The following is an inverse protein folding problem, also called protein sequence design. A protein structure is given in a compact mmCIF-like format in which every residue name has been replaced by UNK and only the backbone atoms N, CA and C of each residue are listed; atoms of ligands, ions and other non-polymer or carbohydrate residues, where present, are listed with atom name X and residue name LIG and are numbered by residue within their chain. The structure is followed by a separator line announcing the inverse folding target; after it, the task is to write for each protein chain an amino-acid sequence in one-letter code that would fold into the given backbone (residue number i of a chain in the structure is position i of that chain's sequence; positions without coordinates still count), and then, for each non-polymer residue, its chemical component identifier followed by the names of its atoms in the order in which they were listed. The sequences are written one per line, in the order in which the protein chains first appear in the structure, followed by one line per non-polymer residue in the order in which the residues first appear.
data_IF_552976179889
#
_entry.id   IF_552976179889
#
_cell.length_a   1.000
_cell.length_b   1.000
_cell.length_c   1.000
_cell.angle_alpha   90.00
_cell.angle_beta   90.00
_cell.angle_gamma   90.00
#
_symmetry.space_group_name_H-M   'P 1'
#
loop_
_entity.id
_entity.type
_entity.pdbx_description
1 polymer ?
#
# COMPACT_ATOMS: atom_id res chain seq x y z
N UNK A 1 -9.31 -23.54 12.40
CA UNK A 1 -8.87 -22.64 12.90
C UNK A 1 -8.92 -21.57 11.16
N UNK A 2 -9.87 -20.89 11.49
CA UNK A 2 -9.91 -19.51 10.50
C UNK A 2 -8.86 -18.52 10.59
N UNK A 3 -7.03 -19.15 9.55
CA UNK A 3 -6.48 -18.15 10.21
C UNK A 3 -6.83 -16.63 9.66
N UNK A 4 -6.44 -16.06 10.64
CA UNK A 4 -6.70 -13.98 10.49
C UNK A 4 -5.60 -13.54 10.13
N UNK A 5 -5.72 -13.91 8.98
CA UNK A 5 -4.95 -12.48 7.84
C UNK A 5 -5.62 -11.44 7.42
N UNK A 6 -4.91 -10.35 7.33
CA UNK A 6 -5.28 -9.12 5.71
C UNK A 6 -5.54 -9.99 4.63
N UNK A 7 -6.59 -9.43 3.85
CA UNK A 7 -6.75 -10.43 2.86
C UNK A 7 -5.58 -10.00 1.73
N UNK A 8 -4.59 -11.09 1.39
CA UNK A 8 -3.33 -10.94 0.34
C UNK A 8 -3.68 -10.25 -0.97
N UNK A 9 -4.73 -10.77 -1.63
CA UNK A 9 -5.18 -10.18 -2.86
C UNK A 9 -5.24 -8.98 -3.03
N UNK A 10 -6.41 -8.09 -1.82
CA UNK A 10 -6.35 -7.21 -1.64
C UNK A 10 -5.04 -6.33 -1.23
N UNK A 11 -4.39 -6.42 -0.97
CA UNK A 11 -2.63 -6.08 -0.49
C UNK A 11 -2.75 -5.87 -1.67
N UNK A 12 -2.36 -6.52 -2.34
CA UNK A 12 -1.70 -6.77 -3.67
C UNK A 12 -2.54 -5.49 -4.69
N UNK A 13 -3.48 -5.83 -5.02
CA UNK A 13 -4.23 -4.55 -5.65
C UNK A 13 -4.00 -2.97 -5.22
N UNK A 14 -3.65 -3.07 -3.83
CA UNK A 14 -3.49 -1.81 -3.36
C UNK A 14 -1.86 -1.25 -3.38
N UNK A 15 -0.93 -2.44 -3.66
CA UNK A 15 0.52 -2.23 -4.05
C UNK A 15 0.53 -1.72 -5.27
N UNK A 16 -0.24 -2.73 -6.35
CA UNK A 16 0.04 -2.01 -7.69
C UNK A 16 -0.97 -0.66 -8.12
N UNK A 17 -1.70 -0.27 -7.18
CA UNK A 17 -1.81 1.18 -8.04
C UNK A 17 -1.29 2.11 -7.46
N UNK A 18 -0.57 2.04 -6.53
CA UNK A 18 1.01 3.52 -6.84
C UNK A 18 1.93 3.80 -5.18
N UNK A 19 1.66 4.98 -5.56
CA UNK A 19 2.03 5.88 -3.92
C UNK A 19 0.72 6.82 -3.51
N UNK A 20 0.42 6.85 -2.00
CA UNK A 20 -1.04 7.32 -2.00
C UNK A 20 -0.38 9.14 -1.47
N UNK A 21 1.11 9.13 -1.41
CA UNK A 21 1.80 10.77 -1.87
C UNK A 21 3.07 10.56 -2.13
N UNK A 22 3.32 11.80 -2.41
CA UNK A 22 5.02 11.93 -2.46
C UNK A 22 5.75 12.00 -1.32
N UNK A 23 5.38 12.04 -0.14
CA UNK A 23 6.12 12.20 1.06
C UNK A 23 6.90 10.82 1.12
N UNK A 24 8.12 11.24 2.20
CA UNK A 24 9.34 10.45 1.56
C UNK A 24 8.60 9.15 2.66
N UNK A 25 8.00 9.30 3.74
CA UNK A 25 7.77 7.48 4.13
C UNK A 25 6.44 7.33 3.81
N UNK A 26 5.71 7.73 2.82
CA UNK A 26 4.63 7.35 2.51
C UNK A 26 4.89 6.25 1.19
N UNK A 27 5.63 6.96 0.51
CA UNK A 27 6.83 5.99 -0.98
C UNK A 27 7.30 4.95 -0.40
N UNK A 28 8.03 5.38 0.44
CA UNK A 28 8.70 3.75 1.71
C UNK A 28 7.77 2.80 1.68
N UNK A 29 6.93 3.02 2.32
CA UNK A 29 5.88 2.13 2.79
C UNK A 29 5.24 1.50 1.59
N UNK A 30 4.76 2.31 0.46
CA UNK A 30 3.97 1.77 -0.89
C UNK A 30 5.19 0.86 -1.42
N UNK A 31 6.46 1.39 -1.74
CA UNK A 31 7.47 0.53 -2.30
C UNK A 31 8.00 -0.87 -1.18
N UNK A 32 7.88 -0.46 -0.20
CA UNK A 32 8.21 -1.81 0.80
C UNK A 32 7.04 -2.96 0.73
N UNK A 33 5.78 -2.54 -0.10
CA UNK A 33 4.74 -3.36 0.20
C UNK A 33 4.43 -3.70 -0.93
N UNK A 34 5.28 -2.99 -2.26
CA UNK A 34 5.32 -3.86 -3.14
C UNK A 34 6.49 -4.87 -3.15
N UNK A 35 7.71 -4.90 -2.87
CA UNK A 35 9.07 -5.23 -2.17
C UNK A 35 8.38 -6.58 -2.07
N UNK A 36 7.67 -6.86 -1.04
CA UNK A 36 7.08 -8.21 -0.40
C UNK A 36 6.04 -8.93 -1.43
N UNK A 37 5.21 -8.50 -2.35
CA UNK A 37 4.77 -8.53 -3.27
C UNK A 37 5.44 -9.17 -4.58
N UNK A 38 7.00 -8.99 -4.30
CA UNK A 38 8.02 -9.37 -5.93
C UNK A 38 7.39 -8.49 -6.95
N UNK A 39 7.00 -7.33 -6.94
CA UNK A 39 6.41 -6.33 -7.36
C UNK A 39 7.62 -5.31 -8.45
N UNK A 40 7.42 -5.29 -9.44
CA UNK A 40 8.78 -4.45 -10.19
C UNK A 40 8.06 -2.70 -9.58
N UNK A 41 9.24 -2.17 -9.90
CA UNK A 41 8.67 -0.73 -8.97
C UNK A 41 8.43 -0.09 -10.44
N UNK A 42 9.25 -0.28 -11.80
CA UNK A 42 8.97 0.72 -13.27
C UNK A 42 7.83 0.26 -13.02
N UNK A 43 6.91 -1.09 -13.24
CA UNK A 43 5.26 -1.54 -13.79
C UNK A 43 4.14 -0.68 -13.19
N UNK A 44 4.51 -0.53 -11.55
CA UNK A 44 3.61 0.32 -10.76
C UNK A 44 4.43 1.83 -11.49
N UNK A 45 5.62 2.98 -11.28
CA UNK A 45 5.59 3.91 -11.39
C UNK A 45 5.45 4.34 -12.69
N UNK A 46 5.37 3.81 -13.66
CA UNK A 46 5.19 3.68 -14.89
C UNK A 46 3.96 4.50 -14.93
N UNK A 47 2.94 3.67 -14.54
CA UNK A 47 1.63 4.36 -14.45
C UNK A 47 0.76 5.17 -13.77
N UNK A 48 1.78 5.51 -12.38
CA UNK A 48 1.61 6.43 -11.41
C UNK A 48 1.23 7.64 -11.29
N UNK A 49 0.41 8.26 -11.25
CA UNK A 49 -0.19 9.54 -11.34
C UNK A 49 0.45 10.46 -10.68
N UNK A 50 1.29 10.16 -9.70
CA UNK A 50 2.83 11.13 -8.93
C UNK A 50 3.59 11.01 -9.48
N UNK A 51 3.94 10.41 -10.41
CA UNK A 51 5.43 10.13 -11.03
C UNK A 51 6.31 11.15 -11.76
N UNK A 52 5.67 12.35 -12.03
CA UNK A 52 6.11 13.49 -12.42
C UNK A 52 7.03 14.42 -11.55
N UNK A 53 6.10 14.28 -9.96
CA UNK A 53 6.29 14.74 -9.13
C UNK A 53 7.45 14.26 -8.06
N UNK A 54 7.68 12.87 -8.37
CA UNK A 54 7.97 11.85 -7.25
C UNK A 54 9.60 11.80 -7.23
N UNK A 55 10.16 12.37 -6.24
CA UNK A 55 11.80 12.09 -6.26
C UNK A 55 12.22 10.71 -6.32
N UNK A 56 11.47 9.91 -5.97
CA UNK A 56 11.69 8.35 -5.89
C UNK A 56 11.19 7.71 -7.39
N UNK A 57 11.21 8.13 -7.91
CA UNK A 57 10.75 7.10 -9.32
C UNK A 57 11.51 5.90 -9.43
N UNK A 58 10.88 4.77 -10.09
CA UNK A 58 11.99 3.48 -10.17
C UNK A 58 12.50 3.14 -8.85
N UNK A 59 12.81 4.17 -8.01
CA UNK A 59 13.97 3.46 -6.90
C UNK A 59 13.32 2.10 -6.09
N UNK A 60 14.13 1.06 -6.42
CA UNK A 60 13.85 -0.16 -5.40
C UNK A 60 14.52 0.29 -3.76
N UNK A 61 14.06 -0.42 -2.92
CA UNK A 61 14.78 -0.34 -1.54
C UNK A 61 16.31 -1.70 -1.76
N UNK A 62 17.05 -1.19 -0.65
CA UNK A 62 17.97 -1.93 -0.81
C UNK A 62 17.70 -3.46 0.32
N UNK A 63 18.20 -4.43 -0.70
CA UNK A 63 18.50 -5.92 -0.28
C UNK A 63 18.06 -6.11 1.54
N UNK A 64 18.74 -4.98 2.09
CA UNK A 64 18.53 -5.60 3.65
C UNK A 64 17.15 -4.97 4.27
N UNK A 65 16.56 -4.03 3.71
CA UNK A 65 15.23 -3.20 4.23
C UNK A 65 13.95 -4.13 3.63
N UNK A 66 14.36 -5.53 2.45
CA UNK A 66 13.31 -6.03 1.87
C UNK A 66 12.27 -7.41 3.05
N UNK A 67 13.48 -7.81 3.97
CA UNK A 67 12.74 -8.66 4.85
C UNK A 67 11.23 -8.74 5.20
N UNK A 68 11.29 -7.60 5.92
CA UNK A 68 10.14 -7.34 7.19
C UNK A 68 9.18 -6.24 6.51
N UNK A 69 7.80 -7.22 6.18
CA UNK A 69 6.71 -6.01 5.71
C UNK A 69 6.49 -5.71 7.57
N UNK A 70 6.67 -3.98 7.29
CA UNK A 70 6.10 -3.54 8.85
C UNK A 70 4.40 -3.32 8.80
N UNK A 71 3.72 -3.66 9.76
CA UNK A 71 2.18 -3.54 9.98
C UNK A 71 2.42 -1.68 10.05
N UNK A 72 3.25 -1.07 10.95
CA UNK A 72 2.90 0.23 10.21
C UNK A 72 3.31 0.96 8.89
N UNK A 73 3.77 0.42 8.42
CA UNK A 73 4.16 0.61 6.65
C UNK A 73 2.55 0.41 6.02
N UNK A 74 2.07 -0.70 6.30
CA UNK A 74 0.75 -1.69 5.78
C UNK A 74 -0.61 -0.48 5.90
N UNK A 75 -0.95 -0.15 7.22
CA UNK A 75 -1.69 0.63 7.81
C UNK A 75 -1.41 1.84 7.52
N UNK A 76 -0.06 2.72 7.18
CA UNK A 76 -0.28 3.84 6.67
C UNK A 76 -0.70 3.77 5.27
N UNK A 77 -0.45 3.10 4.27
CA UNK A 77 -0.99 2.92 2.90
C UNK A 77 -2.50 2.80 2.72
N UNK A 78 -3.04 2.01 3.71
CA UNK A 78 -4.41 1.55 3.90
C UNK A 78 -5.42 2.96 4.44
N UNK A 79 -4.47 3.44 5.78
CA UNK A 79 -5.34 4.35 5.83
C UNK A 79 -5.48 5.47 5.07
N UNK A 80 -4.06 5.79 4.13
CA UNK A 80 -4.08 7.11 3.31
C UNK A 80 -5.18 7.19 2.44
N UNK A 81 -5.27 6.04 1.29
CA UNK A 81 -6.14 5.80 0.83
C UNK A 81 -7.63 5.82 1.26
N UNK A 82 -8.10 4.90 2.47
CA UNK A 82 -9.21 4.84 3.01
C UNK A 82 -9.96 6.17 3.77
N UNK A 83 -8.96 6.70 4.05
CA UNK A 83 -9.12 8.51 4.18
C UNK A 83 -9.48 9.34 2.96
N UNK A 84 -8.99 9.14 1.76
CA UNK A 84 -9.05 9.86 0.90
C UNK A 84 -8.06 11.02 0.86
N UNK A 85 -6.77 11.12 2.06
CA UNK A 85 -5.88 12.05 2.43
C UNK A 85 -4.64 11.35 0.82
N UNK A 86 -4.81 11.78 -0.04
CA UNK A 86 -4.33 11.92 -0.86
C UNK A 86 -4.04 13.18 -1.87
N UNK A 87 -3.49 13.02 -2.84
CA UNK A 87 -2.80 14.20 -3.52
C UNK A 87 -4.56 14.47 -4.39
N UNK A 88 -4.72 15.91 -4.89
CA UNK A 88 -5.94 15.92 -5.45
C UNK A 88 -5.82 15.29 -7.27
N UNK A 89 -4.76 14.99 -7.84
CA UNK A 89 -4.59 14.17 -9.53
C UNK A 89 -4.58 12.84 -8.69
N UNK A 90 -4.72 12.51 -7.95
CA UNK A 90 -4.59 10.71 -7.37
C UNK A 90 -5.94 10.57 -6.85
N UNK A 91 -6.74 9.85 -8.18
CA UNK A 91 -8.14 9.54 -8.04
C UNK A 91 -7.94 7.83 -8.35
N UNK A 92 -8.80 7.91 -7.17
CA UNK A 92 -8.88 6.31 -6.07
C UNK A 92 -9.77 5.37 -7.09
N UNK A 93 -9.94 4.57 -8.00
CA UNK A 93 -11.01 3.96 -8.72
C UNK A 93 -11.35 2.90 -7.15
N UNK A 94 -12.87 2.50 -8.17
CA UNK A 94 -13.59 2.14 -7.08
C UNK A 94 -12.94 0.21 -6.57
N UNK A 95 -12.21 -0.17 -7.36
CA UNK A 95 -11.73 -1.59 -7.02
C UNK A 95 -11.15 -1.11 -5.86
N UNK A 96 -10.12 -0.18 -6.22
CA UNK A 96 -9.22 -0.29 -4.68
C UNK A 96 -10.09 0.62 -3.63
N UNK A 97 -10.95 0.87 -4.09
CA UNK A 97 -11.75 1.51 -2.59
C UNK A 97 -12.55 0.28 -1.67
N UNK A 98 -12.60 -0.23 -2.92
CA UNK A 98 -13.11 -1.95 -1.90
C UNK A 98 -12.40 -2.86 -1.61
N UNK A 99 -11.09 -2.59 -2.19
CA UNK A 99 -10.07 -3.56 -1.31
C UNK A 99 -9.69 -3.02 -0.44
N UNK A 100 -9.30 -1.32 0.32
CA UNK A 100 -9.19 -0.94 1.16
C UNK A 100 -10.41 -1.31 2.33
N UNK A 101 -11.39 -0.79 1.63
CA UNK A 101 -12.74 -1.60 2.47
C UNK A 101 -12.37 -2.89 3.29
N UNK A 102 -12.45 -3.74 2.54
CA UNK A 102 -12.38 -5.00 2.82
C UNK A 102 -11.43 -5.05 3.37
N UNK A 103 -9.96 -4.35 3.81
CA UNK A 103 -8.61 -4.70 4.53
C UNK A 103 -8.88 -4.16 5.42
N UNK A 104 -9.71 -3.17 5.95
CA UNK A 104 -10.39 -2.46 7.30
C UNK A 104 -10.86 -3.45 8.04
N UNK A 105 -11.88 -3.95 7.12
CA UNK A 105 -12.84 -5.41 8.13
C UNK A 105 -11.65 -6.24 8.34
N UNK A 106 -11.18 -6.86 7.56
CA UNK A 106 -9.94 -7.66 7.97
C UNK A 106 -9.35 -7.07 8.90
N UNK A 107 -8.68 -5.42 9.06
CA UNK A 107 -8.22 -5.38 10.43
C UNK A 107 -9.07 -5.26 11.82
N UNK A 108 -10.60 -5.01 11.54
CA UNK A 108 -11.29 -4.50 12.98
C UNK A 108 -11.71 -6.00 13.08
N UNK A 109 -11.62 -7.36 12.66
CA UNK A 109 -11.67 -8.46 12.87
C UNK A 109 -10.42 -9.16 13.68
N UNK A 110 -9.56 -9.03 12.96
CA UNK A 110 -7.59 -8.92 14.03
C UNK A 110 -7.94 -7.90 15.48
N UNK A 111 -8.16 -7.42 15.58
CA UNK A 111 -8.61 -6.02 16.70
C UNK A 111 -9.60 -6.62 17.46
N UNK A 112 -10.67 -7.19 17.60
CA UNK A 112 -11.81 -8.12 18.46
C UNK A 112 -10.80 -9.33 19.38
N UNK A 113 -9.68 -9.79 18.94
CA UNK A 113 -8.91 -11.00 19.43
C UNK A 113 -8.22 -10.73 20.59
N UNK A 114 -8.26 -9.37 21.03
CA UNK A 114 -7.50 -8.56 22.26
C UNK A 114 -8.69 -8.89 23.25
N UNK A 115 -9.30 -9.86 23.68
CA UNK A 115 -10.31 -9.57 24.66
C UNK A 115 -10.10 -10.70 25.58
#
# INVERSE_FOLDING_TARGET
MKTRWLSGSDLKKVALFGCPSIAKKNVLSAKRLRTYFRIQEDNVCSKCALKVSCKFVNQNLRKGDMTNLHLAGVMRVITLYALESVPPQLVIPDEIKASVSRLLMDILRLSQTVS
#
